data_IF_248049468752
#
_entry.id   IF_248049468752
#
_cell.length_a   1.000
_cell.length_b   1.000
_cell.length_c   1.000
_cell.angle_alpha   90.00
_cell.angle_beta   90.00
_cell.angle_gamma   90.00
#
_symmetry.space_group_name_H-M   'P 1'
#
loop_
_entity.id
_entity.type
_entity.pdbx_description
1 polymer ?
#
# COMPACT_ATOMS: atom_id res chain seq x y z
N UNK A 1 19.70 14.89 -0.56
CA UNK A 1 18.80 14.90 0.38
C UNK A 1 18.71 16.56 0.76
N UNK A 2 17.05 16.92 1.35
CA UNK A 2 17.21 17.89 1.80
C UNK A 2 16.46 17.31 3.48
N UNK A 3 17.01 18.48 4.22
CA UNK A 3 16.70 18.00 5.15
C UNK A 3 15.32 18.47 6.14
N UNK A 4 14.51 18.99 5.21
CA UNK A 4 12.95 19.75 5.53
C UNK A 4 12.02 19.38 4.75
N UNK A 5 11.10 19.08 4.48
CA UNK A 5 10.56 19.07 3.52
C UNK A 5 10.03 21.15 3.13
N UNK A 6 9.81 21.49 1.75
CA UNK A 6 9.41 22.62 1.52
C UNK A 6 9.75 22.89 0.08
N UNK A 7 8.77 23.48 -1.01
CA UNK A 7 8.72 23.66 -2.24
C UNK A 7 9.56 25.37 -2.19
N UNK A 8 10.09 26.02 -1.76
CA UNK A 8 11.07 26.52 -2.00
C UNK A 8 12.09 26.37 -2.32
N UNK A 9 12.43 25.18 -1.58
CA UNK A 9 14.10 24.59 -1.14
C UNK A 9 14.07 24.06 -3.02
N UNK A 10 13.24 23.18 -2.92
CA UNK A 10 12.82 21.72 -4.03
C UNK A 10 12.82 23.30 -5.43
N UNK A 11 12.16 24.33 -5.84
CA UNK A 11 12.03 24.76 -6.69
C UNK A 11 13.80 25.40 -7.63
N UNK A 12 14.12 26.26 -6.39
CA UNK A 12 15.59 26.57 -6.51
C UNK A 12 16.46 25.22 -6.92
N UNK A 13 16.69 24.42 -5.96
CA UNK A 13 17.04 23.22 -6.58
C UNK A 13 16.74 22.51 -8.11
N UNK A 14 15.38 22.75 -9.10
CA UNK A 14 15.10 22.65 -10.25
C UNK A 14 15.68 23.76 -11.31
N UNK A 15 15.03 24.99 -10.59
CA UNK A 15 15.57 26.02 -11.58
C UNK A 15 17.25 25.64 -11.95
N UNK A 16 17.73 25.45 -10.77
CA UNK A 16 19.21 25.74 -11.13
C UNK A 16 19.56 24.15 -11.76
N UNK A 17 19.21 23.27 -12.02
CA UNK A 17 19.33 21.82 -12.60
C UNK A 17 18.95 22.04 -14.28
N UNK A 18 17.67 23.12 -14.22
CA UNK A 18 16.75 23.05 -15.14
C UNK A 18 17.91 24.42 -16.46
N UNK A 19 18.51 24.99 -15.69
CA UNK A 19 19.27 26.04 -16.02
C UNK A 19 20.07 25.38 -16.93
N UNK A 20 20.71 24.27 -17.15
CA UNK A 20 21.56 23.61 -17.36
C UNK A 20 21.30 22.53 -18.64
N UNK A 21 20.38 21.63 -18.14
CA UNK A 21 19.20 20.50 -18.68
C UNK A 21 18.49 20.80 -18.67
N UNK A 22 17.24 21.69 -19.41
CA UNK A 22 16.35 21.99 -19.45
C UNK A 22 15.04 20.62 -19.67
N UNK A 23 15.62 19.58 -19.82
CA UNK A 23 14.62 18.65 -20.14
C UNK A 23 15.04 17.70 -18.91
N UNK A 24 15.56 17.70 -18.05
CA UNK A 24 16.14 17.22 -17.19
C UNK A 24 14.62 16.61 -16.23
N UNK A 25 14.51 15.24 -16.31
CA UNK A 25 12.98 14.54 -15.00
C UNK A 25 13.92 14.60 -13.88
N UNK A 26 13.84 15.37 -12.47
CA UNK A 26 13.80 14.86 -10.84
C UNK A 26 13.01 13.86 -10.17
N UNK A 27 13.53 13.52 -9.13
CA UNK A 27 12.84 12.70 -8.59
C UNK A 27 12.89 13.19 -6.92
N UNK A 28 12.12 12.73 -6.00
CA UNK A 28 11.65 13.68 -4.84
C UNK A 28 11.74 12.57 -3.72
N UNK A 29 12.36 12.70 -2.88
CA UNK A 29 11.93 11.45 -1.60
C UNK A 29 10.82 12.49 -0.51
N UNK A 30 9.60 11.99 -0.82
CA UNK A 30 8.74 12.66 0.31
C UNK A 30 8.99 11.73 1.73
N UNK A 31 9.86 11.95 2.38
CA UNK A 31 10.83 11.27 3.52
C UNK A 31 9.90 11.03 4.82
N UNK A 32 9.39 10.02 5.27
CA UNK A 32 9.10 9.37 6.70
C UNK A 32 9.88 10.31 7.94
N UNK A 33 11.03 10.35 7.34
CA UNK A 33 11.70 11.14 9.00
C UNK A 33 11.85 12.54 8.56
N UNK A 34 11.10 13.32 7.85
CA UNK A 34 10.51 14.51 8.25
C UNK A 34 9.52 14.38 9.22
N UNK A 35 9.26 15.41 9.86
CA UNK A 35 7.87 15.77 11.26
C UNK A 35 7.19 16.52 9.52
N UNK A 36 6.02 15.85 8.80
CA UNK A 36 5.10 16.89 8.32
C UNK A 36 4.69 17.36 8.96
N UNK A 37 3.72 17.60 9.92
CA UNK A 37 3.02 17.89 11.31
C UNK A 37 3.77 19.28 11.57
N UNK A 38 5.06 19.16 11.90
CA UNK A 38 6.15 20.57 12.00
C UNK A 38 6.68 21.16 11.29
N UNK A 39 6.00 20.69 9.83
CA UNK A 39 7.04 21.30 8.85
C UNK A 39 6.48 23.07 8.92
N UNK A 40 5.10 23.45 9.19
CA UNK A 40 4.38 24.79 9.09
C UNK A 40 3.74 25.14 7.58
N UNK A 41 3.95 24.02 7.01
CA UNK A 41 2.70 23.71 6.07
C UNK A 41 1.15 23.47 6.66
N UNK A 42 0.38 24.44 6.08
CA UNK A 42 -1.38 24.03 6.23
C UNK A 42 -1.67 22.12 5.49
N UNK A 43 -2.43 21.89 5.81
CA UNK A 43 -3.34 20.69 5.45
C UNK A 43 -3.50 21.08 3.59
N UNK A 44 -3.83 22.19 3.29
CA UNK A 44 -3.98 22.59 1.92
C UNK A 44 -2.79 23.09 1.23
N UNK A 45 -1.44 23.16 1.78
CA UNK A 45 -0.57 23.14 1.68
C UNK A 45 0.29 21.45 1.09
N UNK A 46 -0.03 20.52 2.15
CA UNK A 46 0.09 19.40 2.50
C UNK A 46 -0.51 18.64 1.24
N UNK A 47 -1.80 18.76 1.12
CA UNK A 47 -2.97 18.48 0.01
C UNK A 47 -2.07 18.55 -1.71
N UNK A 48 -1.36 19.84 -1.53
CA UNK A 48 -1.12 19.92 -3.23
C UNK A 48 0.45 20.19 -3.33
N UNK A 49 1.39 19.62 -2.82
CA UNK A 49 2.60 19.48 -2.12
C UNK A 49 3.38 18.63 -3.39
N UNK A 50 2.90 17.39 -3.25
CA UNK A 50 3.14 16.54 -4.57
C UNK A 50 2.82 17.22 -6.07
N UNK A 51 1.41 18.05 -6.47
CA UNK A 51 1.27 18.79 -7.94
C UNK A 51 2.41 19.76 -7.88
N UNK A 52 2.80 20.22 -7.00
CA UNK A 52 3.73 21.33 -7.02
C UNK A 52 5.43 21.32 -6.99
N UNK A 53 5.29 20.39 -6.38
CA UNK A 53 6.73 19.56 -6.79
C UNK A 53 6.60 18.75 -8.33
N UNK A 54 5.12 18.24 -9.20
CA UNK A 54 5.19 18.28 -10.45
C UNK A 54 5.23 19.42 -11.69
N UNK A 55 4.67 20.25 -10.60
CA UNK A 55 4.55 21.82 -12.13
C UNK A 55 6.60 21.74 -11.97
N UNK A 56 7.21 21.96 -10.73
CA UNK A 56 8.54 21.78 -10.87
C UNK A 56 9.50 20.60 -11.09
N UNK A 57 8.89 20.10 -12.16
CA UNK A 57 9.38 18.87 -12.76
C UNK A 57 10.15 17.54 -12.18
N UNK A 58 9.37 17.39 -10.92
CA UNK A 58 9.66 16.21 -10.26
C UNK A 58 8.84 14.95 -10.62
N UNK A 59 9.28 14.25 -11.45
CA UNK A 59 8.17 13.64 -12.55
C UNK A 59 8.13 12.17 -11.70
N UNK A 60 9.38 11.96 -10.62
CA UNK A 60 9.17 10.70 -9.58
C UNK A 60 9.16 11.11 -8.18
N UNK A 61 7.95 11.09 -7.63
CA UNK A 61 7.81 11.00 -6.49
C UNK A 61 7.88 9.51 -5.54
N UNK A 62 8.15 10.07 -4.17
CA UNK A 62 8.07 8.29 -3.30
C UNK A 62 8.29 8.34 -2.16
N UNK A 63 7.54 7.53 -1.28
CA UNK A 63 7.92 7.50 0.09
C UNK A 63 8.32 6.70 0.35
N UNK A 64 9.98 6.77 1.04
CA UNK A 64 10.65 5.78 1.46
C UNK A 64 10.15 4.27 2.00
N UNK A 65 9.97 4.96 3.09
CA UNK A 65 9.21 4.16 4.37
C UNK A 65 7.74 3.77 4.05
N UNK A 66 7.05 4.43 3.66
CA UNK A 66 5.69 3.97 3.89
C UNK A 66 5.29 2.58 4.07
N UNK A 67 5.22 1.89 3.86
CA UNK A 67 5.29 0.25 3.81
C UNK A 67 5.64 0.13 5.49
N UNK A 68 6.51 0.21 6.07
CA UNK A 68 7.05 0.39 7.10
C UNK A 68 6.02 1.05 8.60
N UNK A 69 5.88 2.18 8.46
CA UNK A 69 4.88 2.79 9.39
C UNK A 69 3.79 2.23 8.91
N UNK A 70 3.44 2.36 7.61
CA UNK A 70 1.81 1.77 7.82
C UNK A 70 2.09 0.05 8.51
N UNK A 71 2.41 -0.88 8.12
CA UNK A 71 2.71 -2.38 8.87
C UNK A 71 2.85 -1.89 10.95
N UNK A 72 3.47 -1.15 10.95
CA UNK A 72 4.04 -0.99 12.32
C UNK A 72 2.38 -0.69 12.81
N UNK A 73 1.96 0.67 12.14
CA UNK A 73 0.20 1.29 12.76
C UNK A 73 -0.46 0.11 13.29
N UNK A 74 -0.54 -0.79 12.21
CA UNK A 74 -1.69 -1.91 11.47
C UNK A 74 -1.55 -2.69 12.97
N UNK A 75 -0.25 -3.30 12.82
CA UNK A 75 0.31 -4.58 13.83
C UNK A 75 -0.42 -3.73 15.21
N UNK A 76 0.27 -2.97 15.85
CA UNK A 76 0.08 -2.15 16.95
C UNK A 76 -0.78 -1.94 17.25
N UNK A 77 -2.07 -1.66 16.37
CA UNK A 77 -3.78 -1.39 16.27
C UNK A 77 -4.81 -2.74 16.71
N UNK A 78 -3.93 -3.65 15.98
CA UNK A 78 -4.53 -5.22 16.24
C UNK A 78 -3.99 -5.80 17.17
N UNK A 79 -2.72 -5.84 17.45
CA UNK A 79 -2.34 -6.56 18.77
C UNK A 79 -2.98 -5.81 20.35
N UNK A 80 -2.88 -4.82 20.26
CA UNK A 80 -3.59 -4.26 21.41
C UNK A 80 -5.22 -4.72 21.50
N UNK A 81 -5.91 -4.20 20.53
CA UNK A 81 -7.78 -4.44 20.07
C UNK A 81 -7.88 -5.98 20.47
N UNK A 82 -6.58 -7.13 19.89
CA UNK A 82 -7.05 -8.45 19.97
C UNK A 82 -6.84 -8.84 21.65
N UNK A 83 -5.75 -8.20 22.27
CA UNK A 83 -5.53 -8.44 23.57
C UNK A 83 -7.04 -7.82 24.66
N UNK A 84 -7.58 -7.48 24.12
CA UNK A 84 -8.70 -6.81 24.72
C UNK A 84 -9.97 -7.33 24.29
N UNK A 85 -10.53 -7.80 22.96
CA UNK A 85 -11.64 -8.48 22.34
C UNK A 85 -11.42 -9.11 21.47
N UNK A 86 -10.47 -10.09 21.49
CA UNK A 86 -9.73 -11.46 21.07
C UNK A 86 -10.21 -11.50 19.06
N UNK A 87 -10.75 -12.39 19.02
CA UNK A 87 -11.47 -12.75 17.56
C UNK A 87 -11.90 -11.67 17.07
N UNK A 88 -12.86 -10.99 17.96
CA UNK A 88 -13.97 -9.70 17.73
C UNK A 88 -12.87 -8.65 16.85
N UNK A 89 -11.71 -8.19 17.42
CA UNK A 89 -10.69 -6.93 17.00
C UNK A 89 -10.46 -7.16 15.87
N UNK A 90 -10.30 -8.76 15.35
CA UNK A 90 -9.60 -9.39 13.90
C UNK A 90 -10.74 -9.02 12.94
N UNK A 91 -12.15 -9.50 12.92
CA UNK A 91 -13.12 -9.48 12.24
C UNK A 91 -13.43 -8.27 12.24
N UNK A 92 -13.88 -7.37 12.97
CA UNK A 92 -13.90 -6.02 13.28
C UNK A 92 -13.04 -5.10 12.38
N UNK A 93 -12.02 -5.39 12.26
CA UNK A 93 -11.05 -4.16 12.18
C UNK A 93 -10.08 -4.70 10.98
N UNK A 94 -10.21 -5.77 10.89
CA UNK A 94 -9.33 -6.12 9.35
C UNK A 94 -10.42 -7.10 8.34
N UNK A 95 -10.54 -8.50 8.74
CA UNK A 95 -11.76 -9.25 7.88
C UNK A 95 -12.42 -7.98 6.99
N UNK A 96 -13.75 -8.03 8.10
CA UNK A 96 -14.85 -6.75 7.57
C UNK A 96 -14.37 -5.78 6.67
N UNK A 97 -13.34 -4.63 6.96
CA UNK A 97 -12.67 -3.79 6.45
C UNK A 97 -12.21 -4.35 5.11
N UNK A 98 -11.57 -5.45 5.44
CA UNK A 98 -11.08 -5.97 3.13
C UNK A 98 -12.14 -6.12 2.69
N UNK A 99 -13.26 -7.06 3.18
CA UNK A 99 -14.41 -7.21 2.46
C UNK A 99 -15.27 -5.56 2.04
N UNK A 100 -15.67 -4.27 2.98
CA UNK A 100 -15.85 -3.40 2.65
C UNK A 100 -15.06 -2.15 1.80
N UNK A 101 -13.89 -2.62 1.62
CA UNK A 101 -13.03 -1.89 0.71
C UNK A 101 -12.65 -2.67 -1.06
N UNK A 102 -13.23 -4.10 -0.49
CA UNK A 102 -12.70 -5.05 -1.65
C UNK A 102 -11.48 -5.12 -1.79
N UNK A 103 -10.87 -5.22 -0.74
CA UNK A 103 -9.40 -5.71 -0.69
C UNK A 103 -9.21 -7.18 -1.34
N UNK A 104 -8.41 -7.39 -2.55
CA UNK A 104 -8.00 -8.35 -3.09
C UNK A 104 -7.69 -9.60 -2.03
N UNK A 105 -6.64 -9.22 -0.61
CA UNK A 105 -6.01 -9.81 -0.31
C UNK A 105 -6.81 -10.94 1.07
N UNK A 106 -8.70 -10.25 1.20
CA UNK A 106 -9.31 -11.31 2.06
C UNK A 106 -8.99 -12.29 1.01
N UNK A 107 -9.30 -13.10 0.00
CA UNK A 107 -8.94 -14.37 -0.77
C UNK A 107 -7.59 -14.06 -0.61
N UNK A 108 -6.77 -14.37 0.44
CA UNK A 108 -5.55 -14.34 0.22
C UNK A 108 -4.67 -16.39 -0.69
N UNK A 109 -5.54 -17.23 -0.80
CA UNK A 109 -5.11 -18.53 -1.47
C UNK A 109 -5.08 -17.76 -3.11
N UNK A 110 -6.16 -17.07 -3.59
CA UNK A 110 -6.18 -16.89 -4.81
C UNK A 110 -5.27 -15.70 -4.93
N UNK A 111 -5.38 -14.74 -4.22
CA UNK A 111 -4.19 -13.82 -4.70
C UNK A 111 -3.03 -14.44 -4.11
N UNK A 112 -2.64 -15.47 -3.98
CA UNK A 112 -1.01 -16.31 -3.43
C UNK A 112 -1.01 -16.89 -5.01
N UNK A 113 -1.88 -17.03 -5.59
CA UNK A 113 -2.02 -18.20 -6.94
C UNK A 113 -1.86 -19.67 -6.95
N UNK A 114 -3.14 -19.81 -5.81
CA UNK A 114 -3.17 -21.19 -5.42
C UNK A 114 -4.28 -21.85 -7.10
N UNK A 115 -5.51 -21.08 -7.30
CA UNK A 115 -5.64 -21.47 -8.64
C UNK A 115 -4.95 -21.51 -9.95
N UNK A 116 -3.48 -20.82 -9.96
CA UNK A 116 -2.44 -21.08 -10.95
C UNK A 116 -1.97 -21.99 -10.42
N UNK A 117 -1.48 -22.90 -9.80
CA UNK A 117 -0.87 -23.85 -9.42
C UNK A 117 -1.66 -25.37 -9.64
N UNK A 118 -3.08 -24.67 -9.63
CA UNK A 118 -3.90 -26.45 -9.93
C UNK A 118 -4.62 -26.34 -10.73
N UNK A 119 -4.42 -25.17 -11.85
CA UNK A 119 -4.44 -25.49 -13.07
C UNK A 119 -3.11 -26.00 -13.97
N UNK A 120 -2.14 -25.48 -13.23
CA UNK A 120 -0.67 -26.35 -13.63
C UNK A 120 -0.82 -27.58 -13.41
N UNK A 121 -1.34 -27.90 -12.34
CA UNK A 121 -1.31 -29.43 -12.00
C UNK A 121 -2.13 -30.32 -12.92
N UNK A 122 -3.72 -29.72 -13.28
CA UNK A 122 -4.87 -30.47 -13.69
C UNK A 122 -4.13 -30.52 -15.32
N UNK A 123 -3.92 -29.87 -16.10
CA UNK A 123 -2.69 -30.02 -17.01
C UNK A 123 -1.65 -30.61 -17.30
N UNK A 124 -0.83 -31.05 -16.10
CA UNK A 124 -0.17 -31.90 -16.10
C UNK A 124 -0.64 -33.27 -15.83
N UNK A 125 -2.00 -33.59 -15.19
CA UNK A 125 -2.21 -34.86 -15.12
C UNK A 125 -2.78 -35.47 -15.67
N UNK A 126 -3.32 -35.01 -16.96
CA UNK A 126 -4.16 -34.84 -17.75
C UNK A 126 -6.06 -34.60 -17.27
N UNK A 127 -6.03 -33.94 -16.32
CA UNK A 127 -7.20 -33.56 -16.04
C UNK A 127 -7.45 -34.86 -14.19
N UNK A 128 -6.37 -35.14 -14.10
CA UNK A 128 -7.07 -35.98 -13.10
C UNK A 128 -6.10 -35.99 -11.59
N UNK A 129 -6.25 -34.49 -11.19
CA UNK A 129 -5.87 -34.55 -10.03
C UNK A 129 -6.81 -34.90 -8.49
N UNK A 130 -6.67 -35.36 -7.27
CA UNK A 130 -7.14 -35.36 -6.24
C UNK A 130 -6.60 -34.68 -4.89
N UNK A 131 -5.47 -33.60 -5.50
CA UNK A 131 -4.91 -32.77 -4.30
C UNK A 131 -4.94 -31.49 -4.57
N UNK A 132 -6.12 -31.01 -5.71
CA UNK A 132 -6.34 -29.22 -5.69
C UNK A 132 -6.13 -28.45 -4.60
N UNK A 133 -5.32 -27.67 -4.56
CA UNK A 133 -5.55 -26.49 -2.94
C UNK A 133 -6.89 -26.01 -3.34
N UNK A 134 -8.11 -25.48 -4.60
CA UNK A 134 -9.09 -25.02 -4.46
C UNK A 134 -10.18 -26.13 -5.10
N UNK A 135 -10.12 -27.12 -4.23
CA UNK A 135 -10.63 -28.33 -4.36
C UNK A 135 -12.09 -28.23 -3.28
N UNK A 136 -12.48 -29.43 -3.21
CA UNK A 136 -14.09 -29.36 -1.95
C UNK A 136 -13.05 -29.24 -0.44
N UNK A 137 -13.77 -28.04 -0.05
CA UNK A 137 -13.70 -28.05 1.55
C UNK A 137 -12.61 -26.54 1.79
N UNK A 138 -12.69 -25.93 -0.02
CA UNK A 138 -11.23 -24.10 0.09
C UNK A 138 -11.89 -23.38 1.18
N UNK A 139 -11.01 -22.97 2.25
CA UNK A 139 -11.71 -22.13 3.37
C UNK A 139 -12.43 -20.50 2.49
N UNK A 140 -11.74 -19.99 1.19
CA UNK A 140 -12.44 -19.21 0.56
C UNK A 140 -13.80 -19.14 0.50
N UNK A 141 -14.67 -20.44 0.47
CA UNK A 141 -15.50 -20.63 -0.04
C UNK A 141 -16.67 -19.78 0.87
N UNK A 142 -16.21 -19.42 2.14
CA UNK A 142 -17.04 -18.56 2.95
C UNK A 142 -16.73 -17.09 3.36
N UNK A 143 -15.83 -16.76 2.15
CA UNK A 143 -16.06 -15.55 1.75
C UNK A 143 -16.85 -14.91 0.77
N UNK A 144 -17.33 -15.60 0.27
CA UNK A 144 -18.38 -15.54 -0.94
C UNK A 144 -19.74 -15.42 -0.61
N UNK A 145 -20.25 -15.22 0.53
CA UNK A 145 -21.70 -14.54 0.62
C UNK A 145 -21.69 -13.97 2.08
N UNK A 146 -22.62 -12.52 1.48
CA UNK A 146 -22.63 -11.51 2.67
C UNK A 146 -23.85 -11.87 3.51
N UNK A 147 -23.53 -12.03 5.30
CA UNK A 147 -24.27 -12.32 6.09
C UNK A 147 -24.82 -10.91 6.60
N UNK A 148 -26.07 -10.52 6.47
CA UNK A 148 -26.62 -9.36 6.80
C UNK A 148 -26.44 -9.15 8.32
#
# INVERSE_FOLDING_TARGET
ETAKPGIPDAKKFSDGVKAMYPHQMLAYNLSPSFNWDASGMTDTELAHFNDDLGRLGYAWQFITLAGFHSNGLVITKLARSFGDQGMLAYVQNIQRKEREEEVELLKHQTWSGAELVDRMVTVASGGASSTAAMGAGVTESQFSTGHT
#
